data_IF_930178033058
#
_entry.id   IF_930178033058
#
_cell.length_a   1.000
_cell.length_b   1.000
_cell.length_c   1.000
_cell.angle_alpha   90.00
_cell.angle_beta   90.00
_cell.angle_gamma   90.00
#
_symmetry.space_group_name_H-M   'P 1'
#
loop_
_entity.id
_entity.type
_entity.pdbx_description
1 polymer ?
#
# COMPACT_ATOMS: atom_id res chain seq x y z
N UNK A 1 35.46 43.56 9.21
CA UNK A 1 34.77 44.44 10.10
C UNK A 1 35.20 46.19 10.59
N UNK A 2 34.37 46.66 9.96
CA UNK A 2 32.93 46.89 10.09
C UNK A 2 32.75 48.30 9.62
N UNK A 3 31.61 48.74 7.92
CA UNK A 3 30.08 48.53 8.24
C UNK A 3 29.78 50.19 7.80
N UNK A 4 29.40 50.62 7.08
CA UNK A 4 28.68 51.42 6.67
C UNK A 4 27.94 52.56 7.02
N UNK A 5 27.83 53.97 7.21
CA UNK A 5 27.32 55.31 6.56
C UNK A 5 26.01 55.28 7.17
N UNK A 6 25.51 56.05 7.73
CA UNK A 6 23.91 56.43 7.90
C UNK A 6 23.19 57.15 6.72
N UNK A 7 21.50 56.91 6.60
CA UNK A 7 21.15 57.93 6.13
C UNK A 7 20.96 58.55 6.97
N UNK A 8 19.70 60.04 6.03
CA UNK A 8 18.25 59.82 5.39
C UNK A 8 18.08 60.98 4.63
N UNK A 9 16.61 60.95 4.00
CA UNK A 9 15.50 61.77 3.86
C UNK A 9 14.74 61.37 2.61
N UNK A 10 13.64 60.80 3.40
CA UNK A 10 12.06 61.43 3.02
C UNK A 10 11.45 61.59 1.35
N UNK A 11 9.91 61.47 1.53
CA UNK A 11 9.43 60.79 0.62
C UNK A 11 8.34 61.66 -0.44
N UNK A 12 7.80 60.44 -1.45
CA UNK A 12 6.83 61.53 -2.36
C UNK A 12 5.21 60.89 -2.55
N UNK A 13 4.39 61.37 -1.68
CA UNK A 13 3.48 61.13 -2.27
C UNK A 13 2.48 60.67 -3.41
N UNK A 14 1.52 59.73 -3.06
CA UNK A 14 0.57 60.30 -4.19
C UNK A 14 -0.48 58.25 -4.18
N UNK A 15 -1.47 58.33 -3.64
CA UNK A 15 -3.04 58.35 -3.95
C UNK A 15 -3.78 56.71 -3.52
N UNK A 16 -4.13 57.16 -2.71
CA UNK A 16 -5.60 56.63 -2.01
C UNK A 16 -6.71 57.07 -2.68
N UNK A 17 -7.49 55.80 -3.53
CA UNK A 17 -8.80 56.13 -3.80
C UNK A 17 -9.27 54.73 -3.33
N UNK A 18 -10.77 54.69 -2.79
CA UNK A 18 -10.90 53.59 -2.28
C UNK A 18 -12.83 53.21 -2.52
N UNK A 19 -12.93 52.21 -2.81
CA UNK A 19 -14.54 51.72 -2.26
C UNK A 19 -15.48 51.46 -3.70
N UNK A 20 -16.18 50.38 -3.68
CA UNK A 20 -16.75 49.62 -2.50
C UNK A 20 -16.89 48.10 -2.66
N UNK A 21 -17.38 47.28 -1.72
CA UNK A 21 -18.07 46.47 -1.39
C UNK A 21 -19.43 45.75 -2.61
N UNK A 22 -20.18 45.02 -2.83
CA UNK A 22 -20.28 43.63 -2.39
C UNK A 22 -20.87 42.89 -2.65
N UNK A 23 -21.37 41.91 -2.18
CA UNK A 23 -21.99 40.51 -2.70
C UNK A 23 -22.06 40.09 -4.07
N UNK A 24 -21.55 38.59 -3.66
CA UNK A 24 -23.12 36.72 -4.31
C UNK A 24 -22.88 36.87 -5.68
N UNK A 25 -22.10 35.43 -5.28
CA UNK A 25 -22.76 34.46 -5.99
C UNK A 25 -22.27 33.69 -7.35
N UNK A 26 -21.57 33.15 -7.46
CA UNK A 26 -21.30 31.64 -8.20
C UNK A 26 -21.02 30.91 -10.02
N UNK A 27 -20.15 30.06 -9.35
CA UNK A 27 -19.86 28.84 -10.61
C UNK A 27 -19.06 29.18 -11.59
N UNK A 28 -17.70 28.62 -11.55
CA UNK A 28 -17.47 27.98 -12.62
C UNK A 28 -15.93 27.18 -12.45
N UNK A 29 -15.92 26.15 -11.52
CA UNK A 29 -15.98 24.92 -11.54
C UNK A 29 -14.49 24.35 -12.48
N UNK A 30 -13.88 23.92 -12.25
CA UNK A 30 -12.47 23.06 -12.91
C UNK A 30 -11.21 23.69 -12.57
N UNK A 31 -9.98 23.19 -11.61
CA UNK A 31 -10.53 21.68 -11.52
C UNK A 31 -9.20 21.38 -10.18
N UNK A 32 -10.33 20.72 -9.23
CA UNK A 32 -9.13 20.50 -7.98
C UNK A 32 -7.98 19.20 -8.59
N UNK A 33 -6.34 19.76 -8.53
CA UNK A 33 -5.82 18.55 -8.53
C UNK A 33 -6.08 18.09 -7.45
N UNK A 34 -7.10 16.85 -7.51
CA UNK A 34 -7.07 15.75 -6.63
C UNK A 34 -5.84 14.79 -7.17
N UNK A 35 -4.58 15.43 -6.52
CA UNK A 35 -3.33 14.11 -6.23
C UNK A 35 -3.52 13.02 -6.25
N UNK A 36 -3.82 12.02 -6.75
CA UNK A 36 -4.58 11.30 -6.38
C UNK A 36 -3.95 10.46 -5.09
N UNK A 37 -5.01 9.90 -4.14
CA UNK A 37 -4.05 9.37 -2.96
C UNK A 37 -3.61 8.24 -3.28
N UNK A 38 -2.38 8.27 -3.49
CA UNK A 38 -0.89 7.43 -3.82
C UNK A 38 -1.05 6.86 -2.22
N UNK A 39 -2.21 6.15 -2.66
CA UNK A 39 -3.16 4.61 -1.76
C UNK A 39 -1.70 3.78 -1.66
N UNK A 40 -0.83 3.57 -1.02
CA UNK A 40 0.01 2.31 -1.05
C UNK A 40 -1.10 1.65 -0.04
N UNK A 41 -1.79 0.05 -0.93
CA UNK A 41 -2.28 -0.39 -0.54
C UNK A 41 -2.08 -1.47 0.18
N UNK A 42 -1.49 -0.92 1.93
CA UNK A 42 -0.79 -2.05 2.42
C UNK A 42 -2.02 -2.76 3.65
N UNK A 43 -1.71 -4.22 3.15
CA UNK A 43 -2.05 -4.81 3.67
C UNK A 43 -1.25 -5.85 4.98
N UNK A 44 -2.15 -5.60 6.54
CA UNK A 44 -1.56 -5.80 7.50
C UNK A 44 -2.25 -6.23 8.30
N UNK A 45 -1.75 -7.51 9.40
CA UNK A 45 -3.02 -8.16 10.28
C UNK A 45 -2.16 -9.32 10.77
N UNK A 46 -2.69 -9.95 11.44
CA UNK A 46 -3.13 -11.52 11.99
C UNK A 46 -3.15 -12.54 10.81
N UNK A 47 -2.40 -13.59 10.34
CA UNK A 47 -3.09 -14.32 8.96
C UNK A 47 -2.82 -16.06 9.71
N UNK A 48 -3.02 -16.52 8.72
CA UNK A 48 -2.92 -18.23 9.33
C UNK A 48 -2.48 -18.87 8.06
N UNK A 49 -1.38 -19.95 8.26
CA UNK A 49 -0.32 -20.35 7.78
C UNK A 49 -1.19 -21.95 7.54
N UNK A 50 -1.22 -22.55 5.76
CA UNK A 50 -1.52 -23.54 5.70
C UNK A 50 -0.57 -23.94 5.13
N UNK A 51 -0.06 -25.92 5.62
CA UNK A 51 0.96 -26.16 5.06
C UNK A 51 0.41 -27.33 4.53
N UNK A 52 0.38 -28.09 3.41
CA UNK A 52 -0.08 -28.68 2.24
C UNK A 52 -1.84 -28.88 3.07
N UNK A 53 -2.26 -29.91 3.49
CA UNK A 53 -3.75 -29.21 3.67
C UNK A 53 -3.95 -28.79 4.96
N UNK A 54 -3.23 -28.87 5.85
CA UNK A 54 -3.44 -28.46 7.50
C UNK A 54 -3.25 -27.16 7.62
N UNK A 55 -4.04 -26.52 8.57
CA UNK A 55 -3.62 -25.41 9.02
C UNK A 55 -2.66 -24.92 10.40
N UNK A 56 -1.17 -24.77 9.65
CA UNK A 56 -0.10 -24.49 10.53
C UNK A 56 0.28 -24.02 11.76
N UNK A 57 -0.65 -22.72 11.65
CA UNK A 57 -0.09 -21.61 12.52
C UNK A 57 -0.47 -20.27 12.15
N UNK A 58 -1.08 -19.54 13.28
CA UNK A 58 -1.19 -17.72 13.24
C UNK A 58 0.13 -17.54 13.12
N UNK A 59 0.60 -16.01 12.05
CA UNK A 59 1.55 -15.27 11.90
C UNK A 59 0.87 -14.29 12.02
N UNK A 60 2.21 -13.14 11.72
CA UNK A 60 1.65 -11.28 11.63
C UNK A 60 1.86 -11.32 10.15
N UNK A 61 1.37 -10.73 9.43
CA UNK A 61 1.75 -10.28 7.84
C UNK A 61 1.82 -8.61 7.45
N UNK A 62 2.60 -8.54 6.85
CA UNK A 62 2.70 -6.89 6.13
C UNK A 62 3.03 -6.82 5.00
N UNK A 63 1.85 -6.98 4.03
CA UNK A 63 2.41 -6.91 2.97
C UNK A 63 1.78 -5.62 1.70
N UNK A 64 2.74 -5.05 0.75
CA UNK A 64 2.50 -4.24 0.13
C UNK A 64 1.90 -4.61 -1.52
N UNK A 65 1.21 -3.84 -1.61
CA UNK A 65 0.31 -4.62 -3.16
C UNK A 65 1.24 -4.37 -4.39
N UNK A 66 1.52 -4.68 -5.12
CA UNK A 66 1.86 -4.46 -6.43
C UNK A 66 0.76 -4.46 -7.79
N UNK A 67 0.96 -2.83 -7.87
CA UNK A 67 0.02 -2.03 -9.17
C UNK A 67 -0.18 -2.68 -10.33
N UNK A 68 0.80 -3.55 -10.81
CA UNK A 68 0.96 -4.41 -12.13
C UNK A 68 0.38 -5.74 -11.40
N UNK A 69 -0.58 -5.76 -12.61
CA UNK A 69 -1.11 -7.23 -13.16
C UNK A 69 -0.22 -8.36 -13.04
N UNK A 70 0.01 -9.54 -12.57
CA UNK A 70 1.05 -10.53 -12.63
C UNK A 70 0.46 -11.67 -11.83
N UNK A 71 1.54 -12.70 -11.51
CA UNK A 71 1.53 -13.83 -11.15
C UNK A 71 1.54 -13.21 -9.29
N UNK A 72 2.17 -12.24 -8.79
CA UNK A 72 2.23 -11.55 -7.48
C UNK A 72 1.58 -10.39 -7.34
N UNK A 73 0.66 -10.14 -6.32
CA UNK A 73 -0.36 -9.49 -6.29
C UNK A 73 0.21 -8.87 -4.82
N UNK A 74 0.96 -8.88 -3.92
CA UNK A 74 1.21 -8.39 -3.10
C UNK A 74 2.86 -8.78 -2.48
N UNK A 75 3.92 -7.97 -1.91
CA UNK A 75 5.23 -8.68 -1.60
C UNK A 75 4.95 -7.60 -0.03
N UNK A 76 6.15 -8.48 0.74
CA UNK A 76 5.72 -8.06 1.92
C UNK A 76 6.60 -8.97 2.99
N UNK A 77 6.69 -8.83 4.49
CA UNK A 77 7.43 -9.50 5.04
C UNK A 77 6.27 -10.41 6.05
N UNK A 78 6.61 -11.51 6.25
CA UNK A 78 5.54 -12.41 7.39
C UNK A 78 6.34 -12.86 8.67
N UNK A 79 5.87 -12.62 9.71
CA UNK A 79 6.38 -12.00 11.41
C UNK A 79 5.97 -13.88 12.35
N UNK A 80 6.59 -14.49 12.72
CA UNK A 80 6.51 -15.57 13.70
C UNK A 80 7.29 -16.50 14.35
N UNK A 81 7.24 -17.40 15.09
CA UNK A 81 8.36 -18.25 16.11
C UNK A 81 9.42 -18.77 14.60
N UNK A 82 10.53 -18.30 15.02
CA UNK A 82 11.66 -18.54 14.24
C UNK A 82 11.37 -20.24 13.52
N UNK A 83 11.52 -20.93 14.83
CA UNK A 83 11.41 -22.83 14.47
C UNK A 83 9.72 -23.28 13.59
N UNK A 84 9.17 -22.31 13.49
CA UNK A 84 7.77 -22.08 12.85
C UNK A 84 7.81 -21.59 11.37
N UNK A 85 8.85 -20.23 11.51
CA UNK A 85 9.11 -19.79 10.32
C UNK A 85 10.00 -20.91 9.07
N UNK A 86 10.89 -21.04 9.92
CA UNK A 86 11.90 -22.21 9.51
C UNK A 86 10.81 -23.48 8.54
N UNK A 87 10.16 -23.78 9.36
CA UNK A 87 9.04 -24.55 8.69
C UNK A 87 8.30 -24.06 7.45
N UNK A 88 7.54 -22.93 7.75
CA UNK A 88 7.31 -22.87 6.65
C UNK A 88 8.19 -22.10 5.48
N UNK A 89 9.81 -21.60 5.38
CA UNK A 89 10.41 -21.93 4.57
C UNK A 89 10.59 -23.06 3.66
N UNK A 90 10.41 -23.78 4.51
CA UNK A 90 10.83 -25.48 3.91
C UNK A 90 10.10 -26.47 3.59
N UNK A 91 8.74 -25.77 3.60
CA UNK A 91 7.78 -25.95 3.13
C UNK A 91 7.46 -26.17 1.46
N UNK A 92 6.05 -26.48 0.71
CA UNK A 92 6.52 -26.70 -0.76
C UNK A 92 5.22 -25.70 -0.85
N UNK A 93 5.02 -24.56 -1.29
CA UNK A 93 3.94 -23.53 -1.41
C UNK A 93 2.80 -23.19 -0.39
N UNK A 94 3.50 -23.16 0.58
CA UNK A 94 2.86 -22.66 1.85
C UNK A 94 2.05 -21.95 1.26
N UNK A 95 0.44 -21.57 2.37
CA UNK A 95 -0.58 -20.84 2.09
C UNK A 95 -0.59 -19.73 2.94
N UNK A 96 -0.93 -18.61 3.11
CA UNK A 96 -1.68 -17.38 4.20
C UNK A 96 -2.93 -17.31 3.96
N UNK A 97 -3.62 -17.48 4.68
CA UNK A 97 -4.90 -17.30 5.00
C UNK A 97 -4.78 -15.60 5.29
N UNK A 98 -5.25 -14.35 4.53
CA UNK A 98 -5.87 -13.39 5.02
C UNK A 98 -7.12 -12.99 6.25
N UNK A 99 -7.22 -11.84 6.85
CA UNK A 99 -8.42 -11.68 8.18
C UNK A 99 -9.65 -11.94 6.98
N UNK A 100 -10.17 -11.80 5.82
CA UNK A 100 -11.27 -12.20 5.14
C UNK A 100 -11.18 -13.45 4.57
N UNK A 101 -10.62 -14.32 5.17
CA UNK A 101 -10.46 -15.60 4.30
C UNK A 101 -9.57 -15.72 3.40
N UNK A 102 -9.37 -15.12 2.25
CA UNK A 102 -8.53 -14.80 1.15
C UNK A 102 -7.57 -15.20 1.34
N UNK A 103 -6.75 -16.18 0.59
CA UNK A 103 -5.69 -17.18 0.44
C UNK A 103 -5.70 -16.99 -0.55
N UNK A 104 -3.93 -16.70 -0.59
CA UNK A 104 -2.38 -16.37 -1.26
C UNK A 104 -1.47 -17.67 -1.15
N UNK A 105 -0.75 -17.78 -2.07
CA UNK A 105 -0.09 -18.68 -2.03
C UNK A 105 1.51 -17.68 -1.79
N UNK A 106 2.32 -18.26 -1.01
CA UNK A 106 3.39 -17.37 -0.39
C UNK A 106 4.94 -18.45 -1.32
N UNK A 107 5.60 -17.09 -2.03
CA UNK A 107 7.24 -17.61 -2.44
C UNK A 107 8.04 -16.58 -1.44
N UNK A 108 8.58 -17.83 -0.44
CA UNK A 108 9.59 -17.18 0.70
C UNK A 108 10.61 -16.83 -0.25
N UNK A 109 11.41 -15.98 0.14
CA UNK A 109 12.87 -15.38 -0.96
C UNK A 109 13.85 -14.89 0.69
N UNK A 110 13.48 -15.53 1.88
CA UNK A 110 14.67 -15.60 2.60
C UNK A 110 14.15 -14.86 4.25
N UNK A 111 15.20 -14.13 4.91
CA UNK A 111 14.60 -13.77 6.15
C UNK A 111 15.29 -14.35 7.59
N UNK A 112 15.68 -13.53 8.44
CA UNK A 112 16.27 -14.39 9.90
C UNK A 112 15.07 -13.67 10.96
N UNK A 113 15.33 -14.18 11.90
CA UNK A 113 14.99 -14.20 13.46
C UNK A 113 13.28 -13.43 13.33
N UNK A 114 12.80 -15.19 13.11
CA UNK A 114 11.50 -14.94 12.99
C UNK A 114 10.54 -14.13 11.64
N UNK A 115 11.15 -13.23 11.00
CA UNK A 115 10.90 -12.76 9.63
C UNK A 115 11.39 -13.06 8.66
N UNK A 116 10.18 -13.56 7.52
CA UNK A 116 10.61 -13.79 6.14
C UNK A 116 9.89 -12.68 5.03
N UNK A 117 10.41 -12.75 4.33
CA UNK A 117 10.34 -11.94 2.99
C UNK A 117 9.70 -12.71 1.63
N UNK A 118 8.37 -12.20 1.21
CA UNK A 118 7.85 -12.99 1.08
C UNK A 118 6.80 -12.58 -0.27
N UNK A 119 6.63 -13.20 -1.44
CA UNK A 119 6.03 -12.88 -2.72
C UNK A 119 4.63 -13.47 -2.55
N UNK A 120 3.13 -12.86 -2.23
CA UNK A 120 2.26 -13.09 -2.40
C UNK A 120 1.76 -13.59 -3.75
N UNK A 121 1.54 -14.46 -4.08
CA UNK A 121 1.17 -15.26 -5.21
C UNK A 121 -0.54 -15.67 -5.72
N UNK A 122 -1.28 -15.03 -6.58
CA UNK A 122 -2.78 -15.42 -6.15
C UNK A 122 -2.73 -17.00 -6.50
N UNK A 123 -3.80 -17.06 -5.57
CA UNK A 123 -4.08 -18.90 -5.81
C UNK A 123 -4.81 -18.96 -6.68
N UNK A 124 -4.86 -19.53 -7.89
CA UNK A 124 -5.32 -20.86 -8.52
C UNK A 124 -5.43 -21.49 -8.64
N UNK A 125 -6.31 -22.34 -7.65
CA UNK A 125 -5.76 -23.68 -7.65
C UNK A 125 -5.24 -24.74 -8.24
N UNK A 126 -4.96 -25.69 -8.32
CA UNK A 126 -3.75 -26.84 -8.41
C UNK A 126 -4.54 -27.88 -10.23
N UNK A 127 -5.34 -26.89 -10.40
CA UNK A 127 -5.94 -27.50 -11.95
C UNK A 127 -6.46 -26.36 -12.82
N UNK A 128 -5.76 -24.91 -12.35
CA UNK A 128 -6.59 -23.83 -13.37
C UNK A 128 -5.10 -23.07 -13.33
N UNK A 129 -4.22 -23.27 -14.37
CA UNK A 129 -3.03 -22.21 -14.65
C UNK A 129 -3.75 -20.84 -14.51
N UNK A 130 -3.32 -19.87 -13.80
CA UNK A 130 -3.47 -18.65 -13.67
C UNK A 130 -3.17 -18.05 -15.17
N UNK A 131 -3.44 -18.09 -16.32
CA UNK A 131 -3.34 -18.23 -17.68
C UNK A 131 -4.26 -16.87 -17.85
N UNK A 132 -5.05 -16.01 -16.71
CA UNK A 132 -6.05 -14.91 -17.02
C UNK A 132 -5.72 -14.10 -16.24
N UNK A 133 -5.29 -12.82 -16.39
CA UNK A 133 -5.33 -11.54 -15.92
C UNK A 133 -6.52 -11.58 -14.87
N UNK A 134 -7.88 -11.96 -15.24
CA UNK A 134 -9.03 -11.56 -14.07
C UNK A 134 -8.52 -12.02 -13.02
N UNK A 135 -8.48 -13.06 -12.67
CA UNK A 135 -7.68 -13.77 -11.03
C UNK A 135 -6.75 -12.90 -10.10
N UNK A 136 -5.59 -12.79 -10.77
CA UNK A 136 -4.65 -10.85 -10.46
C UNK A 136 -5.91 -10.17 -10.15
N UNK A 137 -6.53 -9.90 -11.25
CA UNK A 137 -6.95 -8.76 -10.75
C UNK A 137 -8.46 -8.63 -9.93
N UNK A 138 -8.99 -9.98 -10.23
CA UNK A 138 -10.10 -10.23 -8.69
C UNK A 138 -9.29 -9.73 -7.40
N UNK A 139 -8.39 -9.88 -7.13
CA UNK A 139 -7.63 -9.73 -6.10
C UNK A 139 -6.96 -8.09 -5.83
N UNK A 140 -6.89 -7.82 -6.91
CA UNK A 140 -6.43 -6.23 -7.33
C UNK A 140 -7.66 -5.35 -7.06
N UNK A 141 -8.33 -5.47 -7.52
CA UNK A 141 -9.67 -5.10 -7.54
C UNK A 141 -10.97 -5.04 -6.07
N UNK A 142 -10.98 -6.31 -5.67
CA UNK A 142 -11.37 -6.42 -4.04
C UNK A 142 -10.28 -5.76 -3.16
N UNK A 143 -8.95 -5.50 -3.22
CA UNK A 143 -8.29 -4.73 -2.70
C UNK A 143 -8.22 -3.30 -2.67
N UNK A 144 -8.53 -2.78 -4.06
CA UNK A 144 -8.67 -1.69 -4.51
C UNK A 144 -9.82 -0.60 -4.33
N UNK A 145 -11.04 -1.73 -4.49
CA UNK A 145 -12.24 -1.37 -4.42
C UNK A 145 -12.68 -1.63 -3.05
N UNK A 146 -12.18 -1.69 -2.02
CA UNK A 146 -12.14 -1.72 -0.73
C UNK A 146 -13.46 -2.02 0.05
N UNK A 147 -13.76 -2.83 0.59
CA UNK A 147 -15.27 -2.85 0.93
C UNK A 147 -15.36 -4.54 1.21
N UNK A 148 -15.42 -4.59 2.62
CA UNK A 148 -16.49 -5.53 3.95
C UNK A 148 -16.60 -4.56 4.83
#
# INVERSE_FOLDING_TARGET
MAAVTMAPSTPKEGNMKAHPVDSDLILLRAEHMDLHDDTIDELSGDGTIIIGQAKAGAIYYWLTIVPVAGPVVAEGSITGPEEFMRMVMNATGPKLVLQDDYVVTLQCEGGATGVRWVKALADCGPTEQCTDRSDALRVLNWVLEGRA
#
